data_IF_790805150750
#
_entry.id   IF_790805150750
#
_cell.length_a   1.000
_cell.length_b   1.000
_cell.length_c   1.000
_cell.angle_alpha   90.00
_cell.angle_beta   90.00
_cell.angle_gamma   90.00
#
_symmetry.space_group_name_H-M   'P 1'
#
loop_
_entity.id
_entity.type
_entity.pdbx_description
1 polymer ?
#
# COMPACT_ATOMS: atom_id res chain seq x y z
N UNK A 1 -29.00 12.17 8.17
CA UNK A 1 -28.49 11.09 7.77
C UNK A 1 -27.95 9.96 8.96
N UNK A 2 -28.52 9.55 9.74
CA UNK A 2 -27.85 8.74 10.73
C UNK A 2 -26.58 7.81 10.02
N UNK A 3 -25.65 7.80 10.10
CA UNK A 3 -24.59 6.72 9.20
C UNK A 3 -25.19 5.27 10.47
N UNK A 4 -25.43 4.30 9.59
CA UNK A 4 -25.18 3.29 9.79
C UNK A 4 -24.04 2.72 10.31
N UNK A 5 -23.86 2.84 11.94
CA UNK A 5 -23.02 2.45 12.82
C UNK A 5 -22.66 0.64 11.86
N UNK A 6 -21.47 0.63 11.07
CA UNK A 6 -21.05 -1.04 10.87
C UNK A 6 -20.32 -1.16 11.73
N UNK A 7 -21.04 -2.52 12.50
CA UNK A 7 -21.09 -2.97 14.08
C UNK A 7 -19.86 -4.22 13.12
N UNK A 8 -18.54 -4.18 13.85
CA UNK A 8 -17.32 -5.14 13.76
C UNK A 8 -17.59 -5.94 15.10
N UNK A 9 -17.65 -7.19 14.64
CA UNK A 9 -17.77 -8.53 15.75
C UNK A 9 -16.91 -9.60 15.78
N UNK A 10 -16.83 -10.27 16.20
CA UNK A 10 -15.94 -11.77 16.27
C UNK A 10 -16.08 -12.17 15.04
N UNK A 11 -16.94 -12.28 14.33
CA UNK A 11 -17.39 -12.55 12.73
C UNK A 11 -16.52 -12.00 11.84
N UNK A 12 -16.04 -10.90 12.00
CA UNK A 12 -15.37 -9.94 11.08
C UNK A 12 -13.85 -9.92 11.14
N UNK A 13 -13.62 -10.20 9.88
CA UNK A 13 -12.13 -9.95 9.61
C UNK A 13 -11.77 -8.42 8.76
N UNK A 14 -10.73 -7.66 9.05
CA UNK A 14 -10.73 -6.15 8.90
C UNK A 14 -9.12 -6.12 8.10
N UNK A 15 -9.55 -5.19 6.66
CA UNK A 15 -8.36 -5.17 6.12
C UNK A 15 -8.25 -3.88 6.21
N UNK A 16 -7.01 -2.72 6.52
CA UNK A 16 -6.77 -1.52 7.07
C UNK A 16 -5.83 -0.83 5.37
N UNK A 17 -7.08 -0.15 5.35
CA UNK A 17 -6.36 0.76 4.04
C UNK A 17 -6.11 2.29 4.16
N UNK A 18 -5.30 2.65 5.20
CA UNK A 18 -5.11 3.61 5.64
C UNK A 18 -3.60 4.54 5.35
N UNK A 19 -2.66 3.65 5.09
CA UNK A 19 -1.55 3.99 4.59
C UNK A 19 -2.01 4.70 2.83
N UNK A 20 -0.77 4.88 2.05
CA UNK A 20 -0.65 5.83 0.80
C UNK A 20 -1.30 4.69 -0.29
N UNK A 21 -2.28 5.27 -1.09
CA UNK A 21 -2.55 4.37 -2.37
C UNK A 21 -1.80 3.05 -2.63
N UNK A 22 -0.12 3.50 -3.21
CA UNK A 22 0.52 2.38 -3.03
C UNK A 22 0.84 1.13 -2.46
N UNK A 23 0.03 1.25 -1.17
CA UNK A 23 -0.16 -0.15 0.03
C UNK A 23 -1.28 -0.94 -0.22
N UNK A 24 -2.38 0.08 -1.24
CA UNK A 24 -3.62 -0.77 -1.05
C UNK A 24 -3.96 -1.72 -2.25
N UNK A 25 -2.78 -0.81 -3.16
CA UNK A 25 -2.53 -2.40 -4.13
C UNK A 25 -1.65 -3.81 -4.02
N UNK A 26 -1.12 -3.77 -2.79
CA UNK A 26 -0.62 -5.07 -2.33
C UNK A 26 -2.03 -5.55 -1.23
N UNK A 27 -3.08 -4.91 -1.09
CA UNK A 27 -3.43 -5.36 -0.23
C UNK A 27 -4.86 -5.67 -0.33
N UNK A 28 -5.71 -5.41 -1.46
CA UNK A 28 -6.80 -5.32 -2.26
C UNK A 28 -7.27 -6.73 -2.75
N UNK A 29 -5.83 -7.10 -3.44
CA UNK A 29 -6.48 -9.02 -4.32
C UNK A 29 -6.51 -9.90 -3.15
N UNK A 30 -6.24 -9.93 -1.98
CA UNK A 30 -5.90 -10.63 -0.59
C UNK A 30 -7.32 -10.50 -0.23
N UNK A 31 -7.86 -9.27 0.05
CA UNK A 31 -8.83 -8.92 0.80
C UNK A 31 -9.74 -9.29 0.01
N UNK A 32 -10.41 -9.03 -1.19
CA UNK A 32 -11.23 -9.48 -2.09
C UNK A 32 -11.63 -11.01 -2.27
N UNK A 33 -10.32 -12.14 -2.50
CA UNK A 33 -10.17 -13.38 -2.45
C UNK A 33 -10.99 -13.88 -1.61
N UNK A 34 -10.51 -13.27 0.00
CA UNK A 34 -10.77 -13.46 0.93
C UNK A 34 -12.19 -13.15 0.72
N UNK A 35 -13.02 -12.30 0.79
CA UNK A 35 -14.41 -11.77 1.08
C UNK A 35 -15.17 -13.16 -0.15
N UNK A 36 -14.38 -13.82 -0.95
CA UNK A 36 -15.14 -14.27 -2.08
C UNK A 36 -15.24 -15.85 -1.39
N UNK A 37 -13.90 -16.18 -1.02
CA UNK A 37 -13.72 -18.26 -0.73
C UNK A 37 -13.93 -18.06 0.51
N UNK A 38 -14.51 -17.03 1.74
CA UNK A 38 -14.42 -17.29 3.02
C UNK A 38 -15.86 -16.43 3.74
N UNK A 39 -16.74 -16.62 2.90
CA UNK A 39 -17.84 -16.40 3.30
C UNK A 39 -18.94 -16.16 4.43
N UNK A 40 -18.75 -17.40 5.49
CA UNK A 40 -18.57 -17.54 6.49
C UNK A 40 -18.21 -16.18 7.48
N UNK A 41 -17.58 -15.48 7.22
CA UNK A 41 -16.73 -13.97 7.64
C UNK A 41 -17.37 -12.50 7.14
N UNK A 42 -17.38 -11.82 7.77
CA UNK A 42 -17.78 -10.48 7.37
C UNK A 42 -16.58 -9.78 7.19
N UNK A 43 -16.36 -9.87 5.87
CA UNK A 43 -15.00 -8.70 5.42
C UNK A 43 -15.28 -7.50 5.14
N UNK A 44 -14.49 -6.91 6.29
CA UNK A 44 -14.72 -5.35 6.21
C UNK A 44 -13.07 -4.39 5.65
N UNK A 45 -13.46 -3.32 4.93
CA UNK A 45 -12.25 -2.91 4.93
C UNK A 45 -12.56 -1.40 5.14
N UNK A 46 -11.46 -0.89 5.74
CA UNK A 46 -11.01 0.35 6.21
C UNK A 46 -10.49 1.37 5.62
N UNK A 47 -11.15 2.18 4.69
CA UNK A 47 -10.05 2.72 3.80
C UNK A 47 -10.15 4.57 4.44
N UNK A 48 -9.00 4.78 4.78
CA UNK A 48 -8.39 6.30 4.91
C UNK A 48 -8.60 7.01 4.07
N UNK A 49 -8.52 7.47 2.55
CA UNK A 49 -8.44 8.40 1.62
C UNK A 49 -9.44 8.05 0.24
N UNK A 50 -9.66 8.92 -0.30
CA UNK A 50 -10.48 8.82 -1.38
C UNK A 50 -9.92 8.25 -2.64
N UNK A 51 -8.82 8.15 -2.67
CA UNK A 51 -7.76 7.49 -3.67
C UNK A 51 -7.50 5.80 -3.21
N UNK A 52 -8.02 5.44 -1.79
CA UNK A 52 -7.99 4.09 -1.84
C UNK A 52 -9.28 3.55 -2.18
N UNK A 53 -10.20 3.95 -1.41
CA UNK A 53 -11.77 3.86 -1.62
C UNK A 53 -11.78 4.11 -3.67
N UNK A 54 -11.05 4.38 -3.99
CA UNK A 54 -11.60 4.41 -5.31
C UNK A 54 -10.66 2.99 -6.17
N UNK A 55 -9.58 2.94 -5.43
CA UNK A 55 -9.06 2.14 -6.29
C UNK A 55 -9.79 0.73 -5.20
N UNK A 56 -10.29 0.52 -4.25
CA UNK A 56 -11.13 -1.03 -4.20
C UNK A 56 -12.45 -0.88 -4.09
N UNK A 57 -12.75 0.01 -4.54
CA UNK A 57 -13.91 0.17 -5.61
C UNK A 57 -14.16 -0.57 -7.04
N UNK A 58 -12.99 -0.10 -7.84
CA UNK A 58 -12.34 -0.41 -9.08
C UNK A 58 -12.30 -1.61 -9.03
N UNK A 59 -11.91 -2.16 -7.95
CA UNK A 59 -10.86 -3.78 -8.08
C UNK A 59 -11.88 -4.76 -7.60
N UNK A 60 -12.64 -4.17 -6.70
CA UNK A 60 -14.22 -4.42 -6.07
C UNK A 60 -15.15 -5.13 -7.31
N UNK A 61 -15.48 -4.18 -8.46
CA UNK A 61 -16.45 -4.23 -9.51
C UNK A 61 -15.59 -5.02 -10.64
N UNK A 62 -14.31 -5.15 -10.64
CA UNK A 62 -13.29 -6.09 -11.99
C UNK A 62 -13.49 -7.58 -11.34
N UNK A 63 -13.67 -8.10 -10.06
CA UNK A 63 -13.84 -9.14 -9.64
C UNK A 63 -15.16 -9.70 -9.23
N UNK A 64 -16.14 -8.98 -9.94
CA UNK A 64 -17.59 -9.24 -9.64
C UNK A 64 -18.46 -9.39 -8.77
N UNK A 65 -17.86 -8.02 -7.41
CA UNK A 65 -18.33 -7.54 -6.68
C UNK A 65 -18.55 -8.29 -5.13
N UNK A 66 -17.80 -9.57 -4.80
CA UNK A 66 -17.67 -10.05 -3.90
C UNK A 66 -18.04 -9.37 -2.29
N UNK A 67 -18.80 -9.93 -1.73
CA UNK A 67 -19.60 -9.22 -0.35
C UNK A 67 -18.55 -8.74 0.83
N UNK A 68 -18.39 -7.73 0.40
CA UNK A 68 -17.76 -7.14 1.62
C UNK A 68 -18.34 -5.96 2.10
N UNK A 69 -17.93 -5.46 3.09
CA UNK A 69 -18.31 -3.60 3.83
C UNK A 69 -17.33 -2.49 3.52
N UNK A 70 -17.58 -1.66 3.19
CA UNK A 70 -16.68 -0.72 2.97
C UNK A 70 -16.66 0.83 4.25
N UNK A 71 -15.57 1.10 4.82
CA UNK A 71 -15.52 1.90 5.81
C UNK A 71 -14.78 3.08 5.39
N UNK A 72 -15.43 4.25 4.85
CA UNK A 72 -14.74 5.60 4.75
C UNK A 72 -14.60 6.06 5.85
N UNK A 73 -13.06 6.56 6.35
CA UNK A 73 -13.15 7.25 7.59
C UNK A 73 -13.10 8.74 7.09
N UNK A 74 -13.47 9.74 8.42
CA UNK A 74 -13.40 10.68 7.79
C UNK A 74 -12.32 11.78 7.62
N UNK A 75 -11.93 12.79 6.95
CA UNK A 75 -10.74 13.47 6.70
C UNK A 75 -10.97 13.93 8.23
N UNK A 76 -9.73 14.06 8.97
CA UNK A 76 -9.66 15.46 9.97
C UNK A 76 -9.77 17.04 9.46
N UNK A 77 -10.81 17.85 10.21
CA UNK A 77 -11.15 18.77 9.62
C UNK A 77 -9.33 19.81 9.14
N UNK A 78 -8.48 19.98 9.92
CA UNK A 78 -6.98 20.29 9.04
C UNK A 78 -6.55 19.96 8.06
N UNK A 79 -7.18 18.82 7.35
CA UNK A 79 -6.88 18.67 6.39
C UNK A 79 -7.42 18.87 5.28
N UNK A 80 -8.69 19.47 5.45
CA UNK A 80 -9.74 20.71 4.26
C UNK A 80 -8.86 21.35 4.28
N UNK A 81 -8.58 22.54 5.29
CA UNK A 81 -8.21 23.86 5.60
C UNK A 81 -7.21 23.63 5.04
N UNK A 82 -5.86 23.07 5.23
CA UNK A 82 -4.12 22.98 4.67
C UNK A 82 -4.01 22.34 3.11
N UNK A 83 -5.01 21.33 3.12
CA UNK A 83 -4.73 20.30 1.61
C UNK A 83 -6.00 20.89 0.79
N UNK A 84 -6.27 21.53 0.36
CA UNK A 84 -7.35 21.50 -0.43
C UNK A 84 -6.60 21.62 -1.92
N UNK A 85 -5.05 21.87 -2.12
CA UNK A 85 -4.67 21.85 -3.18
C UNK A 85 -3.63 20.77 -3.36
N UNK A 86 -3.31 19.34 -2.14
CA UNK A 86 -2.22 18.72 -2.39
C UNK A 86 -3.06 17.69 -2.41
N UNK A 87 -4.02 17.11 -1.64
CA UNK A 87 -4.60 15.93 -2.51
C UNK A 87 -3.49 14.85 -0.88
N UNK A 88 -2.82 15.53 -0.21
CA UNK A 88 -2.53 14.87 1.18
C UNK A 88 -3.43 13.77 1.73
N UNK A 89 -2.81 12.69 2.17
CA UNK A 89 -3.09 11.53 2.69
C UNK A 89 -2.86 11.66 4.39
N UNK A 90 -3.75 11.68 4.91
CA UNK A 90 -4.44 11.96 6.58
C UNK A 90 -2.74 10.57 6.91
N UNK A 91 -1.70 10.94 8.19
CA UNK A 91 -1.31 9.73 8.66
C UNK A 91 -1.89 8.87 8.83
N UNK A 92 -1.69 7.94 9.39
CA UNK A 92 -1.85 6.79 9.81
C UNK A 92 -2.41 6.82 11.30
N UNK A 93 -1.25 7.56 12.06
CA UNK A 93 -1.93 7.65 13.32
C UNK A 93 -2.89 8.29 14.01
N UNK A 94 -3.32 9.99 12.91
CA UNK A 94 -4.45 10.44 12.69
C UNK A 94 -5.62 10.00 11.98
N UNK A 95 -5.63 8.99 11.79
CA UNK A 95 -6.85 8.37 11.00
C UNK A 95 -7.38 7.16 12.43
N UNK A 96 -6.55 6.17 13.69
CA UNK A 96 -7.09 5.73 13.93
C UNK A 96 -8.08 6.37 15.28
N UNK A 97 -7.84 7.79 15.77
CA UNK A 97 -8.72 8.29 16.13
C UNK A 97 -10.44 8.63 15.92
N UNK A 98 -10.94 7.44 14.41
CA UNK A 98 -11.44 7.78 13.67
C UNK A 98 -12.03 6.13 13.70
N UNK A 99 -11.12 5.10 14.15
CA UNK A 99 -11.62 3.86 13.55
C UNK A 99 -12.69 3.36 15.10
N UNK A 100 -13.72 2.55 14.51
CA UNK A 100 -14.82 2.36 16.06
C UNK A 100 -13.78 1.38 16.70
N UNK A 101 -13.69 1.55 17.99
CA UNK A 101 -13.60 0.74 19.13
C UNK A 101 -13.74 -0.27 18.80
N UNK A 102 -14.72 -0.89 18.17
CA UNK A 102 -15.29 -2.43 17.86
C UNK A 102 -14.24 -3.14 17.16
N UNK A 103 -13.41 -2.52 16.77
CA UNK A 103 -11.92 -3.30 15.92
C UNK A 103 -11.54 -3.89 16.54
N UNK A 104 -11.71 -3.93 17.76
CA UNK A 104 -11.23 -4.80 19.02
C UNK A 104 -11.55 -6.04 19.44
N UNK A 105 -13.07 -6.26 18.47
CA UNK A 105 -13.62 -7.46 18.83
C UNK A 105 -13.61 -8.42 17.60
N UNK A 106 -12.95 -7.75 16.40
CA UNK A 106 -12.58 -8.32 15.56
C UNK A 106 -11.77 -10.01 15.46
N UNK A 107 -12.30 -10.57 14.50
CA UNK A 107 -11.88 -12.01 14.31
C UNK A 107 -9.67 -12.22 14.21
N UNK A 108 -9.95 -10.87 13.09
CA UNK A 108 -8.48 -10.63 12.77
C UNK A 108 -8.90 -9.25 12.29
N UNK A 109 -7.30 -8.67 12.48
CA UNK A 109 -6.93 -7.42 11.33
C UNK A 109 -5.80 -7.67 10.36
N UNK A 110 -6.07 -7.43 9.27
CA UNK A 110 -4.82 -7.37 8.45
C UNK A 110 -4.20 -5.90 8.37
N UNK A 111 -2.91 -5.95 8.02
CA UNK A 111 -2.01 -3.99 7.87
C UNK A 111 -0.99 -4.55 6.95
N UNK A 112 -1.01 -3.04 6.18
CA UNK A 112 0.31 -3.06 5.54
C UNK A 112 1.21 -1.88 6.45
N UNK A 113 0.68 -1.69 7.51
CA UNK A 113 1.76 -0.64 8.36
C UNK A 113 2.08 -1.24 9.59
N UNK A 114 3.73 -1.77 9.99
CA UNK A 114 4.11 -1.45 11.33
C UNK A 114 4.18 -1.28 12.21
N UNK A 115 3.62 0.20 12.10
CA UNK A 115 2.50 0.80 13.17
C UNK A 115 1.28 0.47 13.78
N UNK A 116 0.75 -0.19 12.86
CA UNK A 116 -0.70 -0.83 13.70
C UNK A 116 -0.54 -1.62 14.82
N UNK A 117 0.43 -2.17 15.68
CA UNK A 117 0.21 -2.98 17.11
C UNK A 117 0.18 -1.70 17.97
N UNK A 118 1.01 -1.17 17.60
CA UNK A 118 1.11 0.28 18.64
C UNK A 118 -0.40 0.88 19.13
N UNK A 119 -1.06 0.92 18.23
CA UNK A 119 -2.81 1.52 18.34
C UNK A 119 -3.90 0.31 19.27
N UNK A 120 -3.17 -0.69 19.16
CA UNK A 120 -4.21 -1.97 19.39
C UNK A 120 -3.84 -2.70 20.27
N UNK A 121 -2.68 -2.24 20.82
CA UNK A 121 -2.28 -3.48 21.62
C UNK A 121 -2.66 -3.27 23.42
N UNK A 122 -3.33 -1.96 23.84
CA UNK A 122 -3.86 -1.87 24.99
C UNK A 122 -4.93 -2.44 25.27
N UNK A 123 -6.09 -2.55 24.03
CA UNK A 123 -7.47 -3.08 24.16
C UNK A 123 -7.65 -3.92 23.03
N UNK A 124 -6.49 -5.26 22.73
CA UNK A 124 -6.94 -6.14 21.82
C UNK A 124 -7.02 -7.41 22.62
N UNK A 125 -8.16 -7.42 22.00
CA UNK A 125 -8.86 -9.14 22.42
C UNK A 125 -7.89 -10.26 22.13
N UNK A 126 -7.20 -11.13 22.88
CA UNK A 126 -6.66 -12.13 23.47
C UNK A 126 -6.86 -13.53 21.66
N UNK A 127 -7.81 -13.11 21.36
CA UNK A 127 -8.23 -14.37 20.43
C UNK A 127 -8.34 -13.47 19.27
N UNK A 128 -8.25 -12.27 19.08
CA UNK A 128 -8.11 -11.38 17.66
C UNK A 128 -6.45 -11.69 17.16
N UNK A 129 -6.36 -12.29 16.16
CA UNK A 129 -5.31 -12.37 14.98
C UNK A 129 -4.58 -11.17 14.26
N UNK A 130 -3.59 -10.82 14.37
CA UNK A 130 -2.83 -9.48 13.86
C UNK A 130 -1.94 -10.18 12.92
N UNK A 131 -2.32 -9.68 11.35
CA UNK A 131 -1.78 -10.02 10.18
C UNK A 131 -1.00 -8.58 9.59
N UNK A 132 0.67 -8.63 9.38
CA UNK A 132 1.42 -7.77 8.93
C UNK A 132 1.23 -8.27 7.28
N UNK A 133 1.30 -7.38 6.15
CA UNK A 133 1.78 -8.04 4.69
C UNK A 133 2.85 -6.94 4.55
N UNK A 134 3.75 -7.31 3.96
CA UNK A 134 4.90 -6.83 3.26
C UNK A 134 4.30 -6.00 1.78
N UNK A 135 4.59 -4.51 1.79
CA UNK A 135 4.22 -3.78 0.89
C UNK A 135 5.56 -3.63 -0.37
N UNK A 136 6.77 -4.05 0.36
CA UNK A 136 7.60 -3.81 -0.97
C UNK A 136 8.71 -4.73 -0.55
N UNK A 137 9.49 -5.09 -2.32
CA UNK A 137 10.54 -6.29 -2.19
C UNK A 137 11.75 -5.69 -2.29
N UNK A 138 12.08 -4.59 -1.79
CA UNK A 138 12.98 -3.81 -2.13
C UNK A 138 14.09 -4.31 -0.47
N UNK A 139 15.82 -4.25 -1.25
CA UNK A 139 16.31 -4.76 0.20
C UNK A 139 16.98 -3.51 1.05
N UNK A 140 15.88 -2.31 1.27
CA UNK A 140 15.93 -1.40 2.07
C UNK A 140 16.49 -1.78 3.58
N UNK A 141 17.21 -0.91 3.97
CA UNK A 141 17.47 -0.86 5.16
C UNK A 141 16.28 -0.93 6.54
N UNK A 142 15.17 0.06 6.23
CA UNK A 142 13.76 -0.36 6.82
C UNK A 142 12.82 -0.86 6.53
N UNK A 143 11.81 -1.59 7.53
CA UNK A 143 10.79 -1.78 6.88
C UNK A 143 11.09 -3.25 7.91
N UNK A 144 12.16 -3.19 9.08
CA UNK A 144 12.45 -4.57 10.14
C UNK A 144 12.32 -3.79 10.84
N UNK A 145 11.24 -3.45 11.50
CA UNK A 145 11.17 -2.66 13.09
C UNK A 145 10.65 -3.33 13.96
N UNK A 146 10.85 -3.50 15.46
CA UNK A 146 10.63 -4.10 16.12
C UNK A 146 9.15 -4.63 16.47
N UNK A 147 8.56 -3.50 16.23
CA UNK A 147 7.04 -3.19 16.33
C UNK A 147 6.61 -4.36 15.51
N UNK A 148 7.14 -5.49 14.05
CA UNK A 148 7.03 -6.59 13.75
C UNK A 148 6.66 -7.57 14.52
N UNK A 149 7.39 -7.89 15.32
CA UNK A 149 7.26 -8.85 16.52
C UNK A 149 6.09 -9.34 17.39
N UNK A 150 5.06 -7.61 17.94
CA UNK A 150 3.73 -7.64 17.84
C UNK A 150 2.92 -8.56 17.38
N UNK A 151 3.10 -9.19 15.75
CA UNK A 151 2.04 -9.48 14.97
C UNK A 151 2.22 -11.19 15.57
N UNK A 152 0.96 -11.84 14.73
CA UNK A 152 0.63 -13.16 14.91
C UNK A 152 1.42 -13.69 13.90
N UNK A 153 1.27 -12.84 12.80
CA UNK A 153 1.64 -13.54 11.11
C UNK A 153 2.36 -12.47 10.53
N UNK A 154 3.01 -12.83 9.47
CA UNK A 154 3.53 -11.79 8.52
C UNK A 154 3.86 -12.24 7.37
N UNK A 155 3.49 -11.87 6.53
CA UNK A 155 3.64 -12.41 4.56
C UNK A 155 4.51 -11.51 4.10
N UNK A 156 5.47 -12.12 3.86
CA UNK A 156 6.47 -11.55 2.90
C UNK A 156 6.56 -12.02 2.00
N UNK A 157 7.48 -11.05 0.48
CA UNK A 157 7.17 -11.44 -0.75
C UNK A 157 8.28 -12.45 -0.93
N UNK A 158 8.96 -12.48 0.11
CA UNK A 158 10.25 -13.78 -0.92
C UNK A 158 11.40 -13.95 0.58
N UNK A 159 12.49 -15.21 0.17
CA UNK A 159 13.50 -15.74 0.81
C UNK A 159 14.15 -14.63 1.58
N UNK A 160 14.49 -13.76 0.82
CA UNK A 160 15.37 -11.94 1.53
C UNK A 160 14.61 -11.73 2.40
N UNK A 161 13.42 -11.19 2.57
CA UNK A 161 12.91 -10.72 3.90
C UNK A 161 12.47 -11.82 4.91
N UNK A 162 12.14 -13.16 4.90
CA UNK A 162 11.91 -14.15 5.33
C UNK A 162 13.01 -14.53 6.34
N UNK A 163 14.46 -14.69 5.59
CA UNK A 163 15.67 -14.80 6.47
C UNK A 163 16.35 -13.78 6.91
N UNK A 164 15.81 -12.53 6.64
CA UNK A 164 16.68 -11.02 7.77
C UNK A 164 15.43 -10.91 8.63
N UNK A 165 14.31 -11.15 8.48
CA UNK A 165 13.64 -11.16 10.02
C UNK A 165 14.17 -12.10 10.86
N UNK A 166 14.78 -13.31 10.59
CA UNK A 166 14.67 -14.59 11.67
C UNK A 166 16.29 -13.38 11.97
N UNK A 167 16.85 -13.14 11.20
CA UNK A 167 18.18 -12.76 11.43
C UNK A 167 18.83 -11.60 12.09
N UNK A 168 17.74 -10.80 11.74
CA UNK A 168 17.58 -9.02 12.87
C UNK A 168 16.76 -8.93 13.83
N UNK A 169 15.44 -9.55 13.69
CA UNK A 169 15.00 -9.54 14.46
C UNK A 169 14.02 -10.88 15.34
N UNK A 170 14.46 -12.18 15.15
CA UNK A 170 14.32 -13.22 15.97
C UNK A 170 13.26 -13.79 15.67
N UNK A 171 12.64 -13.20 14.72
CA UNK A 171 11.03 -13.76 14.32
C UNK A 171 10.77 -15.13 14.32
N UNK A 172 10.29 -15.89 15.10
CA UNK A 172 9.66 -17.15 15.15
C UNK A 172 9.24 -17.88 13.67
N UNK A 173 9.97 -18.68 13.01
CA UNK A 173 9.48 -19.02 11.73
C UNK A 173 8.23 -19.43 11.33
N UNK A 174 7.18 -19.44 12.58
CA UNK A 174 6.14 -20.40 12.31
C UNK A 174 5.01 -19.02 12.24
N UNK A 175 5.65 -17.58 12.39
CA UNK A 175 4.76 -16.56 12.30
C UNK A 175 5.37 -16.06 10.95
N UNK A 176 6.15 -16.76 10.00
CA UNK A 176 6.15 -16.08 8.63
C UNK A 176 5.90 -16.90 7.48
N UNK A 177 5.19 -16.45 6.44
CA UNK A 177 5.07 -17.30 5.59
C UNK A 177 4.86 -16.33 4.10
N UNK A 178 5.95 -17.23 3.01
CA UNK A 178 6.57 -16.42 1.50
C UNK A 178 5.29 -16.53 1.27
N UNK A 179 4.56 -15.27 0.53
CA UNK A 179 3.38 -15.41 -0.03
C UNK A 179 3.73 -14.55 -1.50
N UNK A 180 4.46 -14.47 -2.04
CA UNK A 180 5.21 -13.53 -3.02
C UNK A 180 4.38 -11.88 -3.36
N UNK A 181 4.28 -11.40 -4.34
CA UNK A 181 3.95 -9.57 -4.05
C UNK A 181 2.68 -9.41 -5.11
N UNK A 182 1.50 -9.61 -4.05
CA UNK A 182 -0.05 -9.12 -4.64
C UNK A 182 -0.43 -7.81 -5.72
N UNK A 183 0.62 -7.33 -6.07
CA UNK A 183 0.66 -5.96 -6.74
C UNK A 183 0.70 -6.54 -7.95
N UNK A 184 1.32 -7.62 -8.28
CA UNK A 184 1.87 -8.15 -9.26
C UNK A 184 -0.24 -8.45 -10.06
N UNK A 185 -0.09 -9.58 -9.19
CA UNK A 185 -1.48 -10.08 -9.93
C UNK A 185 -2.77 -8.84 -9.58
N UNK A 186 -2.57 -7.80 -8.99
CA UNK A 186 -3.39 -6.81 -8.98
C UNK A 186 -3.38 -6.15 -10.53
N UNK A 187 -2.04 -6.08 -10.42
CA UNK A 187 -1.95 -5.18 -11.80
C UNK A 187 -2.35 -6.34 -13.46
N UNK A 188 -2.63 -7.44 -13.37
CA UNK A 188 -2.97 -8.39 -14.09
C UNK A 188 -4.25 -8.12 -14.20
N UNK A 189 -5.05 -8.02 -13.34
CA UNK A 189 -6.32 -8.24 -13.21
C UNK A 189 -6.79 -6.83 -13.77
N UNK A 190 -6.36 -5.65 -13.33
CA UNK A 190 -6.89 -4.31 -14.04
C UNK A 190 -6.63 -3.98 -15.45
N UNK A 191 -5.50 -4.65 -16.07
CA UNK A 191 -4.35 -4.60 -17.20
C UNK A 191 -5.06 -5.63 -18.29
N UNK A 192 -5.94 -5.85 -18.53
CA UNK A 192 -6.63 -6.84 -19.39
C UNK A 192 -5.74 -6.56 -20.89
N UNK A 193 -5.16 -5.54 -21.20
CA UNK A 193 -4.85 -4.78 -22.78
C UNK A 193 -3.93 -3.80 -22.36
N UNK A 194 -2.38 -4.75 -22.27
CA UNK A 194 -1.13 -3.88 -22.22
C UNK A 194 -0.84 -3.36 -23.75
N UNK A 195 -1.47 -2.27 -24.35
CA UNK A 195 -0.90 -1.88 -25.28
C UNK A 195 0.78 -1.42 -25.83
N UNK A 196 1.53 -2.24 -26.13
CA UNK A 196 3.04 -1.27 -26.72
C UNK A 196 2.64 0.05 -26.46
N UNK A 197 3.74 0.53 -25.61
CA UNK A 197 3.52 2.27 -25.61
C UNK A 197 4.54 2.57 -26.80
N UNK A 198 5.35 1.50 -27.81
CA UNK A 198 5.73 1.83 -29.27
C UNK A 198 5.03 1.11 -30.04
N UNK A 199 5.39 1.71 -31.20
CA UNK A 199 4.87 0.91 -32.01
C UNK A 199 6.22 0.72 -33.28
N UNK A 200 6.92 0.17 -32.52
CA UNK A 200 8.09 -0.43 -33.03
C UNK A 200 8.95 -1.72 -32.14
N UNK A 201 9.88 -2.47 -32.76
CA UNK A 201 10.64 -3.24 -31.95
C UNK A 201 11.96 -2.94 -31.84
N UNK A 202 12.24 -1.68 -31.51
CA UNK A 202 13.19 -1.12 -30.72
C UNK A 202 13.64 -1.54 -29.33
N UNK A 203 14.72 -1.68 -28.81
CA UNK A 203 15.04 -1.86 -27.80
C UNK A 203 14.78 -0.50 -26.56
N UNK A 204 13.74 -1.05 -25.52
CA UNK A 204 13.08 -0.04 -24.78
C UNK A 204 13.50 0.33 -23.38
N UNK A 205 14.17 1.62 -22.88
CA UNK A 205 14.94 1.49 -21.87
C UNK A 205 14.14 2.19 -20.76
N UNK A 206 13.62 1.48 -19.73
CA UNK A 206 13.30 2.46 -18.32
C UNK A 206 13.76 3.28 -17.87
N UNK A 207 13.98 4.69 -17.62
CA UNK A 207 14.67 5.32 -16.53
C UNK A 207 13.68 5.84 -15.49
N UNK A 208 13.95 5.34 -14.25
CA UNK A 208 13.37 5.43 -13.19
C UNK A 208 13.85 6.12 -11.88
N UNK A 209 14.26 7.31 -11.80
CA UNK A 209 15.22 7.62 -11.00
C UNK A 209 14.42 8.23 -9.72
N UNK A 210 15.28 7.88 -8.52
CA UNK A 210 14.58 7.92 -7.48
C UNK A 210 14.25 9.45 -6.85
N UNK A 211 13.55 9.80 -5.58
CA UNK A 211 12.66 10.86 -5.79
C UNK A 211 13.59 11.74 -4.40
N UNK A 212 13.98 11.01 -4.06
CA UNK A 212 14.84 11.92 -2.93
C UNK A 212 16.49 12.26 -3.84
N UNK A 213 16.58 13.49 -3.97
CA UNK A 213 17.44 14.28 -5.08
C UNK A 213 18.78 14.15 -4.47
N UNK A 214 18.81 13.51 -3.18
CA UNK A 214 19.94 13.33 -2.67
C UNK A 214 20.95 11.92 -3.21
N UNK A 215 20.18 11.21 -3.67
CA UNK A 215 20.28 9.41 -4.00
C UNK A 215 20.06 9.80 -5.68
N UNK A 216 19.99 10.52 -5.93
CA UNK A 216 18.97 9.99 -6.82
C UNK A 216 20.11 11.07 -8.47
N UNK A 217 19.78 9.89 -9.72
CA UNK A 217 20.55 10.34 -10.96
C UNK A 217 19.73 11.78 -11.33
N UNK A 218 18.54 11.89 -11.18
CA UNK A 218 17.98 12.82 -11.56
C UNK A 218 18.32 14.02 -12.28
N UNK A 219 18.87 15.01 -11.21
CA UNK A 219 19.28 16.44 -11.37
C UNK A 219 20.21 16.28 -12.51
N UNK A 220 21.34 15.52 -12.21
CA UNK A 220 22.45 15.17 -12.85
C UNK A 220 22.41 14.78 -14.67
N UNK A 221 21.86 13.90 -14.37
CA UNK A 221 21.57 13.00 -15.50
C UNK A 221 20.14 13.07 -16.60
N UNK A 222 19.24 13.28 -16.18
CA UNK A 222 17.77 13.38 -16.63
C UNK A 222 17.86 13.39 -18.00
N UNK A 223 18.28 15.50 -18.08
CA UNK A 223 18.34 16.10 -18.89
C UNK A 223 19.32 15.28 -20.33
N UNK A 224 20.65 14.98 -20.11
CA UNK A 224 21.56 14.50 -20.58
C UNK A 224 20.73 12.89 -21.60
N UNK A 225 20.19 11.69 -20.96
CA UNK A 225 19.83 10.76 -20.66
C UNK A 225 18.21 11.03 -21.81
N UNK A 226 17.62 11.80 -21.98
CA UNK A 226 16.59 12.37 -22.46
C UNK A 226 16.90 12.93 -23.67
N UNK A 227 18.15 13.91 -24.38
CA UNK A 227 18.84 13.95 -25.53
C UNK A 227 19.43 12.85 -25.99
N UNK A 228 20.20 12.33 -25.07
CA UNK A 228 20.54 10.71 -25.74
C UNK A 228 19.61 10.11 -26.53
N UNK A 229 18.45 9.70 -25.97
CA UNK A 229 17.88 9.25 -26.58
C UNK A 229 16.56 9.48 -27.80
N UNK A 230 16.74 11.03 -27.62
CA UNK A 230 15.95 11.92 -28.55
C UNK A 230 16.99 11.76 -30.08
N UNK A 231 18.23 12.01 -29.84
CA UNK A 231 18.72 11.69 -30.66
C UNK A 231 19.10 10.78 -31.67
N UNK A 232 19.03 8.94 -30.86
CA UNK A 232 19.53 8.07 -31.40
C UNK A 232 17.92 7.07 -31.19
N UNK A 233 17.11 7.36 -32.18
CA UNK A 233 16.08 6.56 -32.75
C UNK A 233 15.84 5.22 -32.79
N UNK A 234 17.07 4.05 -32.89
CA UNK A 234 17.02 3.35 -32.64
C UNK A 234 17.12 2.07 -31.15
N UNK A 235 16.44 3.40 -30.41
CA UNK A 235 16.16 2.98 -28.92
C UNK A 235 14.65 4.10 -28.52
N UNK A 236 14.47 2.81 -27.31
CA UNK A 236 12.96 4.14 -26.60
C UNK A 236 13.36 3.61 -25.56
N UNK A 237 12.67 5.00 -24.73
CA UNK A 237 12.82 5.62 -23.81
C UNK A 237 11.23 5.68 -22.87
N UNK A 238 11.07 5.06 -21.68
CA UNK A 238 10.55 5.50 -20.96
C UNK A 238 10.42 5.94 -19.91
N UNK A 239 10.74 7.41 -19.56
CA UNK A 239 10.69 8.03 -18.72
C UNK A 239 9.87 8.15 -17.45
N UNK A 240 10.01 7.77 -16.50
CA UNK A 240 9.50 7.41 -15.51
C UNK A 240 9.52 7.76 -14.32
N UNK A 241 9.86 9.64 -13.61
CA UNK A 241 10.03 9.81 -12.40
C UNK A 241 9.75 9.46 -11.16
N UNK A 242 9.87 9.05 -10.30
CA UNK A 242 9.56 8.78 -9.14
C UNK A 242 8.22 9.97 -8.99
N UNK A 243 6.94 9.46 -8.30
CA UNK A 243 5.87 10.67 -8.44
C UNK A 243 6.37 11.62 -7.01
N UNK A 244 7.02 11.19 -6.06
CA UNK A 244 6.86 12.02 -4.88
C UNK A 244 8.68 13.09 -5.19
N UNK A 245 9.12 13.14 -6.56
CA UNK A 245 10.10 14.07 -7.43
C UNK A 245 9.56 15.68 -7.10
N UNK A 246 8.26 15.37 -7.15
CA UNK A 246 7.57 17.26 -7.41
C UNK A 246 7.14 17.44 -6.30
N UNK A 247 6.71 16.69 -5.52
CA UNK A 247 6.22 17.14 -4.17
C UNK A 247 7.65 17.24 -3.45
N UNK A 248 8.96 17.05 -3.04
CA UNK A 248 10.39 16.97 -2.55
C UNK A 248 10.75 18.36 -3.27
N UNK A 249 10.83 18.69 -4.42
CA UNK A 249 11.02 19.69 -5.46
C UNK A 249 10.33 21.04 -4.79
N UNK A 250 9.04 20.85 -4.82
CA UNK A 250 7.92 22.02 -4.08
C UNK A 250 8.67 22.09 -2.48
N UNK A 251 8.78 21.40 -1.93
CA UNK A 251 8.83 21.97 -0.12
C UNK A 251 10.77 22.29 -0.23
N UNK A 252 11.32 22.35 -1.36
CA UNK A 252 12.92 22.40 -0.85
C UNK A 252 13.16 23.59 -2.31
N UNK A 253 11.76 24.28 -2.69
CA UNK A 253 12.16 25.13 -3.54
C UNK A 253 13.29 24.74 -4.73
N UNK A 254 13.49 23.80 -5.38
CA UNK A 254 14.01 23.11 -6.12
C UNK A 254 13.60 23.28 -7.63
N UNK A 255 14.21 23.79 -8.10
CA UNK A 255 13.45 24.10 -9.91
C UNK A 255 13.45 22.49 -10.48
N UNK A 256 12.93 22.01 -11.14
CA UNK A 256 12.97 20.70 -11.94
C UNK A 256 12.40 21.00 -13.23
N UNK A 257 12.08 21.80 -13.67
CA UNK A 257 11.90 22.05 -15.06
C UNK A 257 13.16 21.54 -16.29
#
# INVERSE_FOLDING_TARGET
>A
MLRQKIKIDNNSVVFLFINGPHHTHHLILPALNFAQNYTQYQTVLISGSDNNTNIIKQTLHKMGNPKCKIIKLPKPLRYYIKNYRNKIIPPPFSQWKFIDKSIHYSKAIISTSHQTPEFLIKDRNHDQKLFYLYHGVGTRSYGFEDSLNEYDFIFVPGEYHYNRLQADLSINKNKLSIVGHPKFEWQDVMNNNIKSFFNNNNPTFYYNPHWDLSLSSYKKWSKRIIQYFLNNKQFNLIFAPHPLIKNYSSRNKINID
#
